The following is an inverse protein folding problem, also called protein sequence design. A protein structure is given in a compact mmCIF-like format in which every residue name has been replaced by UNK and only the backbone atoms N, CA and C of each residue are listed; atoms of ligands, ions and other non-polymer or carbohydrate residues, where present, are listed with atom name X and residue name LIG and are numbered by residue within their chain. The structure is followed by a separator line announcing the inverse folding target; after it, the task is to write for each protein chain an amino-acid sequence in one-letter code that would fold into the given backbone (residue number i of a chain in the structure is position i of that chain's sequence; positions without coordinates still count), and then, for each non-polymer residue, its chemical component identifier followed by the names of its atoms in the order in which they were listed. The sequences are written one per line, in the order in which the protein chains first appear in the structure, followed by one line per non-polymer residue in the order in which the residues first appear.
data_IF_761409853883
#
_entry.id   IF_761409853883
#
_cell.length_a   1.000
_cell.length_b   1.000
_cell.length_c   1.000
_cell.angle_alpha   90.00
_cell.angle_beta   90.00
_cell.angle_gamma   90.00
#
_symmetry.space_group_name_H-M   'P 1'
#
loop_
_entity.id
_entity.type
_entity.pdbx_description
1 polymer ?
#
# COMPACT_ATOMS: atom_id res chain seq x y z
N UNK A 1 -12.39 -16.03 10.76
CA UNK A 1 -11.45 -16.13 9.48
C UNK A 1 -11.08 -15.07 9.04
N UNK A 2 -9.81 -14.50 8.66
CA UNK A 2 -9.73 -13.06 7.99
C UNK A 2 -9.12 -13.60 6.93
N UNK A 3 -10.35 -13.65 5.71
CA UNK A 3 -9.57 -13.87 4.74
C UNK A 3 -9.76 -12.64 3.56
N UNK A 4 -8.47 -12.19 3.19
CA UNK A 4 -7.98 -10.93 2.20
C UNK A 4 -8.79 -11.67 1.14
N UNK A 5 -9.73 -10.89 0.19
CA UNK A 5 -10.36 -10.97 -0.82
C UNK A 5 -9.69 -10.29 -1.91
N UNK A 6 -10.53 -10.35 -3.39
CA UNK A 6 -9.94 -9.90 -4.85
C UNK A 6 -8.19 -9.21 -4.71
N UNK A 7 -7.76 -10.30 -4.17
CA UNK A 7 -6.12 -9.89 -4.27
C UNK A 7 -5.50 -9.44 -5.39
N UNK A 8 -4.90 -8.30 -5.15
CA UNK A 8 -4.06 -8.17 -7.03
C UNK A 8 -2.42 -7.63 -6.47
N UNK A 9 -1.79 -8.25 -6.90
CA UNK A 9 0.08 -8.42 -6.57
C UNK A 9 0.16 -7.58 -7.70
N UNK A 10 0.97 -6.00 -7.67
CA UNK A 10 1.30 -5.77 -8.33
C UNK A 10 3.28 -5.91 -8.62
N UNK A 11 3.62 -6.97 -8.25
CA UNK A 11 5.16 -7.52 -8.45
C UNK A 11 5.49 -7.37 -9.95
N UNK A 12 4.75 -7.83 -10.60
CA UNK A 12 4.85 -8.14 -12.57
C UNK A 12 5.18 -6.42 -12.91
N UNK A 13 4.07 -5.84 -12.62
CA UNK A 13 4.02 -3.72 -12.80
C UNK A 13 5.54 -3.45 -12.06
N UNK A 14 6.02 -3.83 -10.52
CA UNK A 14 7.42 -3.60 -10.02
C UNK A 14 8.60 -4.16 -10.92
N UNK A 15 8.41 -5.32 -11.19
CA UNK A 15 9.79 -5.82 -12.35
C UNK A 15 9.82 -4.98 -13.45
N UNK A 16 8.82 -4.83 -14.48
CA UNK A 16 8.87 -3.86 -15.24
C UNK A 16 9.36 -2.39 -14.87
N UNK A 17 9.12 -2.36 -14.13
CA UNK A 17 9.54 -0.77 -14.02
C UNK A 17 10.71 -0.87 -13.54
N UNK A 18 11.43 -1.46 -12.53
CA UNK A 18 13.30 -1.75 -12.48
C UNK A 18 13.76 -2.07 -13.47
N UNK A 19 13.23 -3.23 -14.33
CA UNK A 19 13.73 -3.30 -15.80
C UNK A 19 14.04 -2.54 -16.54
N UNK A 20 12.90 -1.38 -16.66
CA UNK A 20 13.01 -0.29 -17.63
C UNK A 20 14.24 0.86 -17.02
N UNK A 21 14.38 1.12 -16.21
CA UNK A 21 15.37 1.43 -15.16
C UNK A 21 16.79 1.19 -15.84
N UNK A 22 16.67 -0.02 -15.20
CA UNK A 22 17.97 -1.10 -15.81
C UNK A 22 18.38 -0.89 -17.42
N UNK A 23 17.23 -1.16 -17.88
CA UNK A 23 17.10 -0.38 -19.87
C UNK A 23 18.02 0.71 -19.86
N UNK A 24 17.57 1.45 -19.11
CA UNK A 24 18.02 2.90 -19.17
C UNK A 24 16.84 3.85 -20.51
N UNK A 25 15.42 2.86 -20.38
CA UNK A 25 14.43 3.44 -21.48
C UNK A 25 13.57 4.24 -20.10
N UNK A 26 13.97 4.22 -19.07
CA UNK A 26 13.41 5.45 -17.44
C UNK A 26 14.47 5.93 -17.02
N UNK A 27 14.48 7.03 -16.36
CA UNK A 27 15.31 7.67 -15.59
C UNK A 27 14.98 7.84 -14.09
N UNK A 28 15.60 7.31 -13.73
CA UNK A 28 15.40 7.10 -11.88
C UNK A 28 14.29 8.10 -11.09
N UNK A 29 14.70 9.87 -11.74
CA UNK A 29 14.05 10.69 -11.46
C UNK A 29 12.74 10.26 -11.83
N UNK A 30 12.44 9.85 -12.97
CA UNK A 30 10.61 9.66 -13.19
C UNK A 30 10.18 8.33 -12.71
N UNK A 31 11.10 7.37 -11.52
CA UNK A 31 10.03 7.07 -10.86
C UNK A 31 10.78 7.43 -9.37
N UNK A 32 11.25 7.90 -8.99
CA UNK A 32 12.02 8.45 -7.85
C UNK A 32 11.05 9.47 -7.29
N UNK A 33 9.75 9.66 -7.20
CA UNK A 33 8.52 10.78 -7.76
C UNK A 33 7.71 10.52 -6.24
N UNK A 34 8.15 9.76 -5.07
CA UNK A 34 6.90 9.40 -3.80
C UNK A 34 6.95 11.51 -3.43
N UNK A 35 5.89 11.77 -3.14
CA UNK A 35 5.19 12.86 -3.24
C UNK A 35 5.61 13.21 -1.72
N UNK A 36 6.00 14.09 -0.82
CA UNK A 36 6.56 14.73 0.43
C UNK A 36 5.28 14.01 1.50
N UNK A 37 4.12 13.97 0.74
CA UNK A 37 2.94 13.49 1.92
C UNK A 37 2.98 11.68 1.85
N UNK A 38 3.29 11.11 0.59
CA UNK A 38 3.90 9.68 0.96
C UNK A 38 5.19 9.37 1.98
N UNK A 39 6.11 10.24 1.83
CA UNK A 39 7.20 10.00 2.50
C UNK A 39 6.97 10.43 3.85
N UNK A 40 6.47 11.51 4.03
CA UNK A 40 6.11 11.47 5.58
C UNK A 40 4.97 10.45 6.86
N UNK A 41 3.97 9.84 5.46
CA UNK A 41 3.43 9.18 6.15
C UNK A 41 4.28 7.32 6.04
N UNK A 42 4.82 7.44 5.43
CA UNK A 42 6.27 6.13 5.36
C UNK A 42 7.04 6.38 6.83
N UNK A 43 7.83 7.88 6.85
CA UNK A 43 8.23 7.97 7.95
C UNK A 43 7.24 7.70 9.22
N UNK A 44 6.51 7.85 9.46
CA UNK A 44 5.91 8.34 10.87
C UNK A 44 4.73 7.08 11.38
N UNK A 45 4.01 7.05 10.19
CA UNK A 45 2.93 5.50 9.69
C UNK A 45 3.13 4.41 9.29
N UNK A 46 4.53 4.36 8.08
CA UNK A 46 4.66 3.51 7.94
C UNK A 46 4.99 1.95 8.70
N UNK A 47 4.95 0.79 7.88
CA UNK A 47 5.73 -0.62 8.71
C UNK A 47 7.06 -1.09 8.18
N UNK A 48 7.98 -1.00 8.60
CA UNK A 48 9.39 -1.60 8.14
C UNK A 48 9.26 -2.85 7.31
N UNK A 49 10.43 -2.80 6.41
CA UNK A 49 10.72 -4.01 5.92
C UNK A 49 11.73 -4.36 5.88
N UNK A 50 12.33 -5.80 5.42
CA UNK A 50 13.58 -6.33 5.12
C UNK A 50 13.87 -6.50 4.38
N UNK A 51 13.39 -5.36 2.96
CA UNK A 51 13.64 -5.49 1.37
C UNK A 51 14.49 -4.54 1.11
N UNK A 52 15.59 -4.44 0.55
CA UNK A 52 16.38 -3.40 0.24
C UNK A 52 16.01 -2.79 -1.03
N UNK A 53 15.75 -1.50 -1.15
CA UNK A 53 15.20 -0.64 -2.26
C UNK A 53 16.10 -1.22 -3.24
N UNK A 54 15.41 -1.19 -4.23
CA UNK A 54 15.78 -1.25 -5.96
C UNK A 54 16.49 -1.03 -6.51
N UNK A 55 15.96 0.72 -6.14
CA UNK A 55 16.92 1.58 -7.29
C UNK A 55 18.21 2.25 -6.67
N UNK A 56 18.09 2.61 -4.83
CA UNK A 56 19.43 3.38 -4.64
C UNK A 56 19.87 2.22 -3.94
N UNK A 57 19.49 1.09 -3.49
CA UNK A 57 20.30 0.17 -2.24
C UNK A 57 21.20 0.66 -1.05
N UNK A 58 20.68 1.56 -0.81
CA UNK A 58 21.03 2.07 0.71
C UNK A 58 20.03 1.52 1.78
N UNK A 59 18.74 1.95 1.25
CA UNK A 59 17.53 2.04 2.75
C UNK A 59 16.94 0.81 2.07
N UNK A 60 16.12 -0.17 3.25
CA UNK A 60 15.06 -0.87 3.08
C UNK A 60 13.81 0.08 2.87
N UNK A 61 12.56 -0.39 1.56
CA UNK A 61 11.58 0.31 1.58
C UNK A 61 10.61 -0.57 2.61
N UNK A 62 9.84 0.63 2.81
CA UNK A 62 8.44 0.75 3.98
C UNK A 62 7.17 0.77 3.08
N UNK A 63 6.38 0.04 3.84
CA UNK A 63 5.33 -0.38 3.14
C UNK A 63 3.79 0.81 4.44
N UNK A 64 3.59 1.28 3.41
CA UNK A 64 2.47 2.40 3.52
C UNK A 64 0.76 1.65 3.27
N UNK A 65 0.20 1.99 4.00
CA UNK A 65 -1.21 0.68 4.06
C UNK A 65 -2.35 2.33 3.95
N UNK A 66 -3.14 2.19 2.87
CA UNK A 66 -3.84 3.20 2.84
C UNK A 66 -5.27 2.18 2.81
N UNK A 67 -6.35 3.32 3.34
CA UNK A 67 -7.76 2.45 3.16
C UNK A 67 -8.93 3.36 2.77
N UNK A 68 -10.10 2.34 1.85
CA UNK A 68 -11.03 3.22 0.85
C UNK A 68 -12.04 2.37 1.24
N UNK A 69 -13.25 2.80 1.19
CA UNK A 69 -14.51 2.66 1.16
C UNK A 69 -15.43 3.34 1.98
N UNK A 70 -16.74 3.13 1.11
CA UNK A 70 -17.99 4.14 1.00
C UNK A 70 -18.52 4.75 2.72
N UNK A 71 -18.29 3.29 3.08
CA UNK A 71 -18.54 3.30 4.61
C UNK A 71 -17.75 3.53 5.87
N UNK A 72 -16.17 3.56 5.03
CA UNK A 72 -15.23 4.60 6.31
C UNK A 72 -15.51 5.49 6.67
N UNK A 73 -16.27 6.24 5.89
CA UNK A 73 -16.43 7.70 6.37
C UNK A 73 -15.01 8.59 6.58
N UNK A 74 -14.74 9.22 7.28
CA UNK A 74 -13.86 10.26 7.81
C UNK A 74 -12.66 9.15 8.09
N UNK A 75 -12.61 8.01 7.98
CA UNK A 75 -11.28 6.92 7.85
C UNK A 75 -10.73 6.63 6.89
N UNK A 76 -11.86 6.92 5.39
CA UNK A 76 -11.14 7.15 3.87
C UNK A 76 -10.30 7.46 3.66
N UNK A 77 -9.07 7.03 2.53
CA UNK A 77 -8.24 7.59 2.59
C UNK A 77 -6.99 8.12 3.42
N UNK A 78 -7.13 7.29 4.92
CA UNK A 78 -6.10 7.31 6.23
C UNK A 78 -4.88 6.07 5.76
N UNK A 79 -4.12 6.17 6.42
CA UNK A 79 -2.73 4.95 6.58
C UNK A 79 -3.46 4.16 7.77
N UNK A 80 -3.03 3.35 7.64
CA UNK A 80 -3.70 2.45 8.75
C UNK A 80 -2.77 1.02 9.06
N UNK A 81 -2.22 0.91 10.04
CA UNK A 81 -1.29 -0.01 10.27
C UNK A 81 -1.82 -1.28 10.12
N UNK A 82 -1.40 -2.50 10.32
CA UNK A 82 -1.87 -4.16 9.99
C UNK A 82 -2.43 -4.38 11.07
N UNK A 83 -2.33 -3.76 12.26
CA UNK A 83 -3.20 -4.29 13.41
C UNK A 83 -4.75 -3.49 13.18
N UNK A 84 -4.34 -2.27 12.88
CA UNK A 84 -5.77 -1.46 13.09
C UNK A 84 -6.45 -2.20 11.68
N UNK A 85 -6.34 -2.61 10.79
CA UNK A 85 -6.58 -3.60 9.58
C UNK A 85 -8.04 -4.46 10.24
N UNK A 86 -6.88 -5.57 11.17
CA UNK A 86 -7.52 -6.15 11.73
C UNK A 86 -8.96 -6.02 12.58
N UNK A 87 -9.11 -5.22 13.18
CA UNK A 87 -10.25 -4.30 13.68
C UNK A 87 -11.24 -4.02 13.28
N UNK A 88 -10.71 -2.92 12.21
CA UNK A 88 -11.87 -2.32 10.80
C UNK A 88 -12.16 -3.42 9.97
N UNK A 89 -11.83 -4.81 10.09
CA UNK A 89 -12.28 -5.73 9.11
C UNK A 89 -13.78 -6.23 9.98
N UNK A 90 -13.57 -5.84 11.29
CA UNK A 90 -14.97 -6.59 12.05
C UNK A 90 -15.99 -5.47 12.57
N UNK A 91 -15.48 -4.05 11.70
CA UNK A 91 -16.15 -2.97 12.72
C UNK A 91 -16.93 -2.06 11.07
N UNK A 92 -16.62 -2.22 10.10
CA UNK A 92 -16.78 -2.01 8.89
C UNK A 92 -17.16 -3.09 7.71
N UNK A 93 -18.21 -2.78 6.62
CA UNK A 93 -18.56 -3.52 5.64
C UNK A 93 -17.12 -3.01 4.83
N UNK A 94 -17.56 -3.85 3.56
CA UNK A 94 -16.30 -3.81 2.53
C UNK A 94 -15.37 -2.62 2.20
N UNK A 95 -14.08 -2.81 2.03
CA UNK A 95 -13.11 -1.82 1.75
C UNK A 95 -12.64 -2.12 1.56
N UNK A 96 -11.46 -1.45 0.62
CA UNK A 96 -10.16 -1.71 0.14
C UNK A 96 -8.70 -1.30 0.46
N UNK A 97 -7.69 -2.04 0.27
CA UNK A 97 -6.71 -1.68 1.03
C UNK A 97 -6.04 -1.30 0.30
N UNK A 98 -4.94 -0.89 -0.22
CA UNK A 98 -3.66 -0.40 -1.00
C UNK A 98 -2.47 -0.06 -0.17
N UNK A 99 -1.55 -1.73 -0.62
CA UNK A 99 -0.10 -1.32 0.11
C UNK A 99 0.55 -0.71 -1.09
N UNK A 100 1.68 0.38 -0.73
CA UNK A 100 2.35 1.23 -1.26
C UNK A 100 3.38 0.60 -0.33
N UNK A 101 4.58 0.48 -1.07
CA UNK A 101 5.89 0.31 -0.89
C UNK A 101 6.97 1.62 -0.99
N UNK A 102 7.48 2.20 -0.46
CA UNK A 102 8.21 3.88 0.02
C UNK A 102 9.73 3.29 0.42
N UNK A 103 10.47 4.34 -0.65
CA UNK A 103 12.18 4.04 -0.25
C UNK A 103 12.16 5.88 0.26
N UNK A 104 12.08 6.01 1.80
CA UNK A 104 12.73 7.40 1.99
C UNK A 104 13.83 8.00 1.74
N UNK A 105 14.78 6.81 1.13
CA UNK A 105 16.09 7.65 0.35
C UNK A 105 15.91 7.62 -0.82
N UNK A 106 15.61 7.81 -2.06
CA UNK A 106 15.55 8.38 -3.47
C UNK A 106 14.31 8.32 -3.95
N UNK A 107 13.07 8.43 -2.93
CA UNK A 107 11.61 8.82 -3.32
C UNK A 107 10.81 7.49 -4.55
N UNK A 108 12.01 6.35 -4.68
CA UNK A 108 11.00 5.59 -5.32
C UNK A 108 9.39 5.01 -4.31
N UNK A 109 8.52 4.94 -5.06
CA UNK A 109 7.76 4.02 -4.60
C UNK A 109 6.77 3.05 -5.80
N UNK A 110 5.88 2.44 -5.18
CA UNK A 110 5.11 1.40 -5.87
C UNK A 110 4.28 0.59 -5.46
N UNK A 111 3.08 0.49 -6.24
CA UNK A 111 2.12 -0.13 -5.36
C UNK A 111 2.39 -1.22 -5.25
N UNK A 112 2.29 -2.25 -3.86
CA UNK A 112 2.71 -3.65 -3.47
C UNK A 112 1.58 -5.03 -3.83
N UNK A 113 0.70 -4.43 -3.62
CA UNK A 113 -0.58 -5.46 -3.45
C UNK A 113 -1.87 -4.20 -2.81
N UNK A 114 -3.29 -4.85 -3.80
CA UNK A 114 -4.30 -4.22 -2.87
C UNK A 114 -5.37 -5.44 -2.64
N UNK A 115 -6.18 -5.47 -1.77
CA UNK A 115 -6.73 -6.29 -1.33
C UNK A 115 -8.56 -5.92 -0.58
N UNK A 116 -9.66 -6.73 -1.02
CA UNK A 116 -10.42 -6.06 0.42
C UNK A 116 -10.57 -7.00 1.37
N UNK A 117 -11.09 -6.17 2.46
CA UNK A 117 -11.50 -6.62 3.95
C UNK A 117 -12.93 -6.05 4.13
N UNK A 118 -13.45 -6.05 5.30
CA UNK A 118 -14.69 -6.12 5.68
C UNK A 118 -15.80 -7.13 5.72
N UNK A 119 -16.67 -6.89 6.84
CA UNK A 119 -18.17 -8.13 6.19
C UNK A 119 -18.53 -7.77 5.21
N UNK A 120 -18.59 -8.99 4.37
CA UNK A 120 -19.58 -8.98 2.96
C UNK A 120 -21.32 -8.16 2.95
N UNK A 121 -21.87 -8.76 4.16
CA UNK A 121 -23.37 -8.47 4.52
C UNK A 121 -23.56 -6.71 4.49
N UNK A 122 -24.22 -6.66 3.62
CA UNK A 122 -24.77 -5.05 4.01
C UNK A 122 -25.15 -5.10 5.35
N UNK A 123 -25.72 -3.84 6.27
CA UNK A 123 -26.77 -3.33 7.46
C UNK A 123 -28.06 -4.22 7.14
N UNK A 124 -28.65 -5.26 6.83
CA UNK A 124 -29.68 -5.74 7.28
C UNK A 124 -29.76 -6.87 6.70
N UNK A 125 -29.04 -7.95 6.26
CA UNK A 125 -29.59 -9.64 5.76
C UNK A 125 -29.45 -10.16 6.96
N UNK A 126 -29.03 -9.86 7.66
CA UNK A 126 -29.23 -10.96 8.76
C UNK A 126 -31.13 -10.51 9.43
N UNK A 127 -32.05 -11.11 8.58
CA UNK A 127 -33.64 -11.30 9.20
C UNK A 127 -33.92 -12.73 9.22
#
# INVERSE_FOLDING_TARGET
MWSQRSVVDYGLARRAAIQSIRAGRMRARDVCDAQPYLLRAARFLGEPTTRMCPICEHRNVTNVTYVYGDELGRVAGQVKGTADLLKMAREYGEFRVYVVEVCQGCSWNHLAVSFVLGTADPPGSSL
#
